data_IF_299799880363
#
_entry.id   IF_299799880363
#
_cell.length_a   1.000
_cell.length_b   1.000
_cell.length_c   1.000
_cell.angle_alpha   90.00
_cell.angle_beta   90.00
_cell.angle_gamma   90.00
#
_symmetry.space_group_name_H-M   'P 1'
#
loop_
_entity.id
_entity.type
_entity.pdbx_description
1 polymer ?
#
# COMPACT_ATOMS: atom_id res chain seq x y z
N UNK A 1 16.17 3.19 41.67
CA UNK A 1 16.22 1.52 41.89
C UNK A 1 15.06 0.81 42.72
N UNK A 2 14.15 1.45 42.38
CA UNK A 2 13.08 0.70 43.10
C UNK A 2 11.99 -0.56 42.55
N UNK A 3 12.68 -0.86 41.41
CA UNK A 3 11.80 -1.84 40.61
C UNK A 3 12.42 -3.18 40.45
N UNK A 4 13.50 -3.29 41.03
CA UNK A 4 14.70 -4.26 41.46
C UNK A 4 14.11 -5.44 42.42
N UNK A 5 13.58 -4.98 43.54
CA UNK A 5 13.74 -5.18 44.67
C UNK A 5 11.93 -6.46 44.42
N UNK A 6 11.14 -5.95 43.76
CA UNK A 6 10.33 -7.50 43.02
C UNK A 6 10.61 -8.66 42.50
N UNK A 7 12.09 -8.73 41.75
CA UNK A 7 12.57 -9.82 41.24
C UNK A 7 13.17 -10.62 42.53
N UNK A 8 14.18 -9.82 42.69
CA UNK A 8 14.57 -10.44 44.63
C UNK A 8 13.80 -11.20 44.91
N UNK A 9 12.55 -10.58 45.48
CA UNK A 9 11.63 -11.63 46.09
C UNK A 9 11.47 -12.69 45.52
N UNK A 10 11.32 -12.66 44.32
CA UNK A 10 10.93 -14.26 43.73
C UNK A 10 11.96 -15.29 43.64
N UNK A 11 13.07 -14.42 44.14
CA UNK A 11 14.58 -15.13 43.61
C UNK A 11 14.68 -15.39 42.00
N UNK A 12 14.53 -13.95 41.41
CA UNK A 12 15.16 -13.85 40.49
C UNK A 12 16.22 -12.61 40.30
N UNK A 13 17.63 -13.45 40.40
CA UNK A 13 18.93 -12.11 40.14
C UNK A 13 18.53 -11.55 38.91
N UNK A 14 19.54 -10.45 39.05
CA UNK A 14 19.58 -9.27 38.25
C UNK A 14 19.72 -9.40 36.53
N UNK A 15 20.74 -10.90 36.24
CA UNK A 15 21.32 -11.32 35.16
C UNK A 15 19.57 -12.26 34.63
N UNK A 16 18.56 -12.66 35.68
CA UNK A 16 17.87 -13.29 34.78
C UNK A 16 16.16 -13.11 34.78
N UNK A 17 16.70 -11.44 35.08
CA UNK A 17 15.15 -10.45 34.98
C UNK A 17 14.98 -10.56 33.93
N UNK A 18 15.90 -10.30 32.70
CA UNK A 18 15.38 -9.90 31.89
C UNK A 18 14.84 -11.76 30.73
N UNK A 19 15.46 -12.71 30.95
CA UNK A 19 14.82 -13.88 30.64
C UNK A 19 13.65 -13.98 31.16
N UNK A 20 13.33 -13.83 32.23
CA UNK A 20 11.90 -13.99 32.72
C UNK A 20 10.78 -13.07 32.48
N UNK A 21 11.45 -11.69 32.33
CA UNK A 21 10.43 -10.66 31.41
C UNK A 21 9.71 -11.43 30.14
N UNK A 22 10.93 -11.69 29.53
CA UNK A 22 10.56 -11.82 28.02
C UNK A 22 9.52 -13.61 28.22
N UNK A 23 10.01 -14.32 28.74
CA UNK A 23 8.72 -15.11 29.02
C UNK A 23 7.65 -14.97 29.16
N UNK A 24 7.41 -13.97 29.99
CA UNK A 24 6.11 -13.90 30.95
C UNK A 24 5.65 -12.79 29.82
N UNK A 25 5.98 -12.56 28.14
CA UNK A 25 5.38 -11.84 27.36
C UNK A 25 3.76 -12.58 26.92
N UNK A 26 2.82 -12.14 26.95
CA UNK A 26 1.83 -13.40 26.55
C UNK A 26 1.69 -12.93 25.19
N UNK A 27 1.35 -14.38 24.07
CA UNK A 27 1.59 -13.97 22.67
C UNK A 27 0.28 -12.68 22.51
N UNK A 28 0.52 -11.73 21.82
CA UNK A 28 -0.13 -10.81 21.50
C UNK A 28 -0.84 -11.27 19.88
N UNK A 29 -2.29 -10.96 20.57
CA UNK A 29 -3.33 -11.35 19.10
C UNK A 29 -3.10 -10.06 18.31
N UNK A 30 -2.10 -9.36 18.49
CA UNK A 30 -2.07 -8.32 17.81
C UNK A 30 -0.97 -8.96 16.06
N UNK A 31 -1.17 -9.88 15.99
CA UNK A 31 -0.73 -10.12 14.90
C UNK A 31 -0.97 -9.66 13.50
N UNK A 32 -0.55 -9.08 12.43
CA UNK A 32 -0.71 -7.96 11.10
C UNK A 32 -2.31 -8.20 10.62
N UNK A 33 -2.15 -9.27 11.09
CA UNK A 33 -4.15 -9.96 10.53
C UNK A 33 -4.85 -9.63 11.32
N UNK A 34 -4.91 -8.63 12.43
CA UNK A 34 -5.53 -8.25 13.38
C UNK A 34 -5.76 -6.89 12.97
N UNK A 35 -5.13 -6.13 12.32
CA UNK A 35 -5.21 -4.22 11.85
C UNK A 35 -5.37 -4.87 10.66
N UNK A 36 -5.22 -5.60 9.38
CA UNK A 36 -5.64 -5.37 7.89
C UNK A 36 -6.28 -6.82 7.54
N UNK A 37 -7.70 -6.90 7.06
CA UNK A 37 -8.27 -7.74 6.24
C UNK A 37 -7.79 -7.73 5.38
N UNK A 38 -6.32 -8.96 4.74
CA UNK A 38 -6.30 -9.53 3.75
C UNK A 38 -7.09 -9.99 2.61
N UNK A 39 -8.47 -10.55 3.29
CA UNK A 39 -9.06 -10.97 1.94
C UNK A 39 -9.65 -10.23 1.58
N UNK A 40 -10.12 -9.00 1.85
CA UNK A 40 -10.61 -8.25 1.34
C UNK A 40 -9.53 -7.43 -0.16
N UNK A 41 -8.19 -6.79 0.94
CA UNK A 41 -7.15 -6.78 0.32
C UNK A 41 -6.96 -7.75 -0.90
N UNK A 42 -6.39 -8.83 -0.86
CA UNK A 42 -6.34 -9.90 -2.08
C UNK A 42 -7.34 -10.12 -3.28
N UNK A 43 -8.83 -9.83 -2.78
CA UNK A 43 -10.51 -10.19 -3.76
C UNK A 43 -10.09 -8.75 -4.70
N UNK A 44 -9.59 -7.22 -4.15
CA UNK A 44 -9.10 -6.07 -4.84
C UNK A 44 -8.11 -6.33 -5.67
N UNK A 45 -7.17 -6.44 -5.22
CA UNK A 45 -6.12 -6.70 -6.22
C UNK A 45 -6.10 -7.40 -7.12
N UNK A 46 -7.26 -8.85 -6.95
CA UNK A 46 -7.69 -9.39 -8.29
C UNK A 46 -8.03 -8.73 -9.52
N UNK A 47 -8.88 -8.11 -8.80
CA UNK A 47 -9.74 -7.40 -9.73
C UNK A 47 -9.36 -6.11 -10.73
N UNK A 48 -8.32 -5.67 -9.95
CA UNK A 48 -7.02 -4.69 -10.86
C UNK A 48 -5.66 -5.42 -11.55
N UNK A 49 -5.88 -6.12 -11.31
CA UNK A 49 -4.40 -7.57 -11.84
C UNK A 49 -4.76 -7.41 -13.58
N UNK A 50 -6.05 -7.52 -13.92
CA UNK A 50 -6.05 -7.94 -15.44
C UNK A 50 -5.95 -6.39 -16.03
N UNK A 51 -6.46 -5.43 -15.62
CA UNK A 51 -6.70 -4.21 -16.35
C UNK A 51 -5.27 -3.34 -16.24
N UNK A 52 -4.55 -3.75 -14.87
CA UNK A 52 -2.60 -3.58 -15.06
C UNK A 52 -2.01 -3.80 -15.69
N UNK A 53 -2.06 -5.48 -16.59
CA UNK A 53 -1.82 -6.40 -17.44
C UNK A 53 -1.96 -5.60 -18.63
N UNK A 54 -3.53 -5.15 -18.86
CA UNK A 54 -3.23 -4.50 -20.38
C UNK A 54 -2.68 -3.32 -20.09
N UNK A 55 -2.72 -2.64 -19.23
CA UNK A 55 -1.84 -1.60 -19.64
C UNK A 55 0.03 -1.49 -19.58
N UNK A 56 0.03 -2.73 -18.95
CA UNK A 56 1.53 -3.40 -19.53
C UNK A 56 1.79 -3.16 -20.57
N UNK A 57 0.70 -4.11 -21.77
CA UNK A 57 1.24 -4.21 -23.33
C UNK A 57 1.53 -2.24 -23.72
N UNK A 58 1.37 -1.73 -23.48
CA UNK A 58 1.42 0.24 -23.84
C UNK A 58 3.14 0.18 -23.75
N UNK A 59 3.27 -0.33 -22.36
CA UNK A 59 4.74 0.12 -21.87
C UNK A 59 5.56 -1.00 -22.23
N UNK A 60 5.73 -2.63 -22.38
CA UNK A 60 6.35 -3.42 -23.42
C UNK A 60 5.89 -3.23 -24.77
N UNK A 61 5.18 -3.09 -25.20
CA UNK A 61 5.12 -2.79 -26.67
C UNK A 61 5.71 -2.02 -27.11
N UNK A 62 7.07 -1.74 -26.93
CA UNK A 62 7.60 -0.95 -28.17
C UNK A 62 6.56 0.23 -28.83
N UNK A 63 5.72 0.95 -28.11
CA UNK A 63 4.58 1.98 -28.85
C UNK A 63 5.41 3.16 -29.41
N UNK A 64 5.59 3.34 -30.40
CA UNK A 64 6.36 4.73 -30.95
C UNK A 64 5.41 6.04 -30.69
N UNK A 65 4.26 5.39 -30.54
CA UNK A 65 3.51 6.83 -30.22
C UNK A 65 2.46 6.15 -29.15
N UNK A 66 3.01 6.16 -27.53
CA UNK A 66 2.21 6.03 -26.81
C UNK A 66 0.47 6.60 -26.65
N UNK A 67 0.93 8.02 -26.95
CA UNK A 67 -0.74 8.77 -26.94
C UNK A 67 -2.10 8.12 -27.31
N UNK A 68 -1.56 7.75 -28.53
CA UNK A 68 -2.23 7.08 -29.84
C UNK A 68 -3.05 5.94 -29.84
N UNK A 69 -1.91 4.93 -29.13
CA UNK A 69 -2.23 3.53 -28.44
C UNK A 69 -3.12 3.41 -27.19
N UNK A 70 -2.82 4.14 -26.27
CA UNK A 70 -3.56 4.36 -25.49
C UNK A 70 -5.04 5.12 -25.21
N UNK A 71 -5.23 5.90 -26.43
CA UNK A 71 -6.72 6.00 -26.54
C UNK A 71 -7.30 5.19 -27.25
N UNK A 72 -5.93 3.84 -28.51
CA UNK A 72 -7.05 3.06 -28.87
C UNK A 72 -7.60 2.43 -27.28
N UNK A 73 -6.53 1.82 -26.77
CA UNK A 73 -7.02 1.05 -25.32
C UNK A 73 -7.76 1.39 -24.54
N UNK A 74 -8.19 2.82 -23.99
CA UNK A 74 -9.09 3.53 -23.17
C UNK A 74 -10.37 3.02 -24.13
N UNK A 75 -10.58 2.92 -25.39
CA UNK A 75 -11.63 2.96 -26.27
C UNK A 75 -11.84 1.71 -25.92
N UNK A 76 -10.92 0.39 -26.29
CA UNK A 76 -11.60 -0.79 -26.46
C UNK A 76 -11.85 -1.30 -24.81
N UNK A 77 -11.12 -0.70 -23.87
CA UNK A 77 -11.18 -1.02 -22.47
C UNK A 77 -11.60 -0.38 -21.35
N UNK A 78 -12.27 0.75 -21.59
CA UNK A 78 -12.74 1.54 -20.50
C UNK A 78 -12.57 1.31 -19.07
N UNK A 79 -12.91 0.21 -18.54
CA UNK A 79 -13.00 -0.55 -17.66
C UNK A 79 -11.08 0.11 -16.92
N UNK A 80 -10.31 0.05 -17.48
CA UNK A 80 -9.09 0.66 -17.35
C UNK A 80 -8.49 2.07 -16.15
N UNK A 81 -9.45 2.59 -16.90
CA UNK A 81 -9.98 4.04 -15.77
C UNK A 81 -9.90 3.91 -14.35
N UNK A 82 -10.16 3.23 -13.78
CA UNK A 82 -10.84 2.72 -12.34
C UNK A 82 -8.82 2.66 -11.95
N UNK A 83 -7.91 2.02 -12.89
CA UNK A 83 -6.68 1.77 -12.37
C UNK A 83 -5.92 3.07 -12.28
N UNK A 84 -6.39 4.28 -12.62
CA UNK A 84 -5.14 5.61 -12.24
C UNK A 84 -5.37 5.63 -10.89
N UNK A 85 -6.59 6.24 -10.23
CA UNK A 85 -6.46 6.40 -8.93
C UNK A 85 -5.30 5.82 -7.99
N UNK A 86 -5.38 4.15 -8.16
CA UNK A 86 -4.31 3.41 -7.83
C UNK A 86 -2.83 3.83 -8.03
N UNK A 87 -3.13 4.22 -9.24
CA UNK A 87 -1.51 3.99 -9.76
C UNK A 87 -0.55 5.23 -9.30
N UNK A 88 -1.74 6.28 -9.55
CA UNK A 88 -1.43 7.91 -8.92
C UNK A 88 -1.48 8.01 -7.41
N UNK A 89 -1.81 7.13 -6.47
CA UNK A 89 -2.20 6.77 -5.02
C UNK A 89 -2.94 8.08 -4.47
N UNK A 90 -4.27 8.18 -5.19
CA UNK A 90 -5.12 9.15 -5.36
C UNK A 90 -6.42 8.22 -4.79
N UNK A 91 -6.93 8.85 -3.57
CA UNK A 91 -8.57 7.78 -3.13
C UNK A 91 -9.60 8.01 -3.76
N UNK A 92 -9.68 9.37 -4.22
CA UNK A 92 -10.63 10.57 -4.72
C UNK A 92 -10.84 9.92 -6.17
N UNK A 93 -12.41 9.06 -6.83
CA UNK A 93 -12.97 8.69 -8.02
C UNK A 93 -12.66 9.91 -8.84
N UNK A 94 -12.77 11.06 -8.58
CA UNK A 94 -13.11 12.22 -9.99
C UNK A 94 -11.84 12.97 -9.32
N UNK A 95 -11.13 13.08 -10.44
CA UNK A 95 -9.78 13.68 -10.54
C UNK A 95 -10.26 15.16 -11.09
N UNK A 96 -9.81 16.23 -10.32
CA UNK A 96 -10.10 17.52 -11.08
C UNK A 96 -8.74 17.98 -11.42
N UNK A 97 -9.52 18.01 -13.07
CA UNK A 97 -8.23 18.56 -14.13
C UNK A 97 -8.07 20.10 -13.77
N UNK A 98 -6.55 20.60 -13.13
CA UNK A 98 -6.39 22.31 -13.46
C UNK A 98 -5.88 21.76 -14.52
N UNK A 99 -6.57 22.80 -15.11
CA UNK A 99 -6.25 23.22 -16.46
C UNK A 99 -5.03 24.39 -15.83
N UNK A 100 -4.05 24.40 -17.12
CA UNK A 100 -3.36 25.68 -16.92
C UNK A 100 -3.50 27.09 -16.76
N UNK A 101 -3.60 28.21 -15.93
CA UNK A 101 -4.29 29.01 -15.94
C UNK A 101 -3.40 29.55 -17.18
N UNK A 102 -4.04 30.02 -18.14
CA UNK A 102 -3.10 31.04 -18.69
C UNK A 102 -2.39 32.61 -18.14
N UNK A 103 -1.35 32.16 -18.29
CA UNK A 103 -0.53 33.09 -17.53
C UNK A 103 0.30 32.61 -16.18
N UNK A 104 0.35 30.98 -15.90
CA UNK A 104 0.87 30.43 -15.20
C UNK A 104 2.56 29.96 -15.40
N UNK A 105 3.68 30.63 -15.44
CA UNK A 105 4.90 30.25 -15.27
C UNK A 105 5.74 28.96 -14.97
N UNK A 106 5.11 27.83 -15.75
CA UNK A 106 5.70 26.40 -15.59
C UNK A 106 5.58 26.18 -17.22
N UNK A 107 6.74 26.63 -17.53
CA UNK A 107 7.24 25.82 -18.84
C UNK A 107 7.94 24.43 -18.64
N UNK A 108 7.03 23.54 -19.24
CA UNK A 108 7.84 22.34 -19.99
C UNK A 108 7.48 22.29 -21.56
#
# INVERSE_FOLDING_TARGET
>A
MQKLNYYIHKGIYRENVFSYFISTLRPSIQEWDYFVNWEDASQKHHAIKSELNILNSLVLGRAENVEKDFIKLIKKYPKIIKVFPLLLAVREDKLKILLPQRGSLYGF
#
